data_IF_629635536935
#
_entry.id   IF_629635536935
#
_cell.length_a   1.000
_cell.length_b   1.000
_cell.length_c   1.000
_cell.angle_alpha   90.00
_cell.angle_beta   90.00
_cell.angle_gamma   90.00
#
_symmetry.space_group_name_H-M   'P 1'
#
loop_
_entity.id
_entity.type
_entity.pdbx_description
1 polymer ?
#
# COMPACT_ATOMS: atom_id res chain seq x y z
N UNK A 1 -28.15 30.30 -3.97
CA UNK A 1 -27.02 30.06 -4.86
C UNK A 1 -27.07 28.45 -4.97
N UNK A 2 -27.00 27.75 -6.09
CA UNK A 2 -27.31 26.37 -5.91
C UNK A 2 -26.06 25.53 -6.34
N UNK A 3 -24.65 25.70 -6.02
CA UNK A 3 -23.15 25.26 -6.99
C UNK A 3 -22.57 24.77 -5.51
N UNK A 4 -22.10 23.48 -5.74
CA UNK A 4 -21.55 22.75 -5.40
C UNK A 4 -20.04 22.65 -5.74
N UNK A 5 -19.13 23.22 -4.58
CA UNK A 5 -17.64 23.12 -4.71
C UNK A 5 -17.35 21.65 -4.47
N UNK A 6 -16.59 21.35 -5.26
CA UNK A 6 -15.92 19.70 -5.13
C UNK A 6 -14.40 20.12 -5.42
N UNK A 7 -13.73 18.90 -4.61
CA UNK A 7 -12.37 19.10 -4.99
C UNK A 7 -11.63 18.94 -6.09
N UNK A 8 -10.98 19.13 -7.03
CA UNK A 8 -10.33 18.48 -8.68
C UNK A 8 -10.77 17.26 -8.35
N UNK A 9 -9.65 16.80 -7.44
CA UNK A 9 -9.11 15.14 -7.19
C UNK A 9 -10.86 14.28 -6.95
N UNK A 10 -11.71 14.97 -6.82
CA UNK A 10 -12.84 14.23 -6.95
C UNK A 10 -13.70 14.40 -8.12
N UNK A 11 -13.33 14.80 -9.35
CA UNK A 11 -13.96 14.70 -10.66
C UNK A 11 -14.01 13.93 -11.44
N UNK A 12 -13.09 12.33 -10.92
CA UNK A 12 -13.27 11.59 -11.39
C UNK A 12 -14.21 10.12 -11.07
N UNK A 13 -14.48 10.46 -9.37
CA UNK A 13 -15.67 9.73 -8.66
C UNK A 13 -17.49 10.40 -9.11
N UNK A 14 -17.14 12.08 -9.32
CA UNK A 14 -18.53 12.38 -10.05
C UNK A 14 -18.67 12.77 -10.94
N UNK A 15 -19.85 12.51 -11.21
CA UNK A 15 -20.61 12.57 -12.78
C UNK A 15 -21.26 14.10 -13.06
N UNK A 16 -20.45 15.21 -12.74
CA UNK A 16 -20.82 16.49 -12.61
C UNK A 16 -22.71 16.61 -13.39
N UNK A 17 -22.20 16.46 -14.86
CA UNK A 17 -23.35 16.07 -15.59
C UNK A 17 -24.93 15.64 -14.78
N UNK A 18 -24.69 14.72 -14.06
CA UNK A 18 -26.02 13.71 -13.20
C UNK A 18 -26.09 14.08 -12.26
N UNK A 19 -25.22 15.08 -11.56
CA UNK A 19 -25.30 15.95 -9.92
C UNK A 19 -26.23 16.82 -10.61
N UNK A 20 -26.19 17.65 -11.76
CA UNK A 20 -27.10 18.96 -12.39
C UNK A 20 -28.40 18.53 -12.64
N UNK A 21 -28.74 17.35 -13.35
CA UNK A 21 -29.73 16.84 -13.55
C UNK A 21 -30.86 16.26 -12.51
N UNK A 22 -30.11 15.43 -11.75
CA UNK A 22 -30.97 15.05 -10.69
C UNK A 22 -31.35 16.21 -9.04
N UNK A 23 -29.97 16.60 -8.75
CA UNK A 23 -30.33 17.93 -7.66
C UNK A 23 -30.32 19.44 -8.11
N UNK A 24 -30.14 19.87 -9.33
CA UNK A 24 -30.56 20.95 -10.08
C UNK A 24 -29.12 21.65 -9.41
N UNK A 25 -28.07 21.21 -8.57
CA UNK A 25 -26.89 22.02 -8.16
C UNK A 25 -26.00 21.65 -9.60
N UNK A 26 -25.14 23.14 -10.07
CA UNK A 26 -23.72 22.94 -10.85
C UNK A 26 -22.58 22.81 -9.69
N UNK A 27 -22.33 22.12 -10.52
CA UNK A 27 -20.88 21.61 -9.77
C UNK A 27 -19.58 22.34 -10.14
N UNK A 28 -18.67 22.79 -9.09
CA UNK A 28 -17.75 23.57 -9.64
C UNK A 28 -16.37 22.70 -8.93
N UNK A 29 -15.19 22.68 -10.17
CA UNK A 29 -14.19 21.89 -9.17
C UNK A 29 -13.08 23.25 -9.17
N UNK A 30 -13.03 23.25 -7.50
CA UNK A 30 -12.27 23.97 -6.77
C UNK A 30 -11.08 23.52 -6.25
N UNK A 31 -10.57 23.69 -4.85
CA UNK A 31 -8.86 23.32 -4.85
C UNK A 31 -8.67 21.63 -4.84
N UNK A 32 -7.56 20.98 -4.67
CA UNK A 32 -7.31 20.22 -4.43
C UNK A 32 -7.59 20.08 -2.31
N UNK A 33 -6.69 21.18 -2.07
CA UNK A 33 -6.45 21.05 -0.46
C UNK A 33 -7.65 22.15 -0.01
N UNK A 34 -8.31 21.65 1.20
CA UNK A 34 -9.08 22.79 1.72
C UNK A 34 -8.57 24.43 2.10
N UNK A 35 -7.47 23.94 2.52
CA UNK A 35 -7.14 25.01 3.22
C UNK A 35 -6.91 26.50 2.08
N UNK A 36 -7.07 25.86 0.87
CA UNK A 36 -6.66 26.89 -0.42
C UNK A 36 -8.25 27.96 -0.59
N UNK A 37 -9.11 27.16 -0.17
CA UNK A 37 -10.92 27.74 -0.14
C UNK A 37 -10.82 29.28 -0.04
N UNK A 38 -10.64 29.56 1.00
CA UNK A 38 -10.98 31.33 1.35
C UNK A 38 -9.94 32.00 -0.21
N UNK A 39 -8.87 31.63 -0.34
CA UNK A 39 -8.78 32.17 -1.48
C UNK A 39 -9.08 32.11 -2.80
N UNK A 40 -9.43 30.43 -3.14
CA UNK A 40 -10.38 30.40 -4.13
C UNK A 40 -11.66 30.80 -4.43
N UNK A 41 -12.82 31.19 -3.07
CA UNK A 41 -13.79 31.82 -3.06
C UNK A 41 -13.51 33.13 -3.56
N UNK A 42 -12.93 34.09 -3.75
CA UNK A 42 -12.18 35.17 -4.27
C UNK A 42 -12.29 35.79 -5.59
N UNK A 43 -12.03 34.80 -6.15
CA UNK A 43 -11.80 34.75 -7.26
C UNK A 43 -12.07 33.71 -8.45
N UNK A 44 -12.81 32.99 -7.97
CA UNK A 44 -13.72 31.43 -8.24
C UNK A 44 -12.78 30.93 -8.81
N UNK A 45 -11.44 31.14 -9.43
CA UNK A 45 -10.61 30.39 -10.39
C UNK A 45 -9.39 29.57 -9.50
N UNK A 46 -9.29 28.45 -9.65
CA UNK A 46 -8.13 27.66 -8.65
C UNK A 46 -7.09 27.78 -9.85
N UNK A 47 -5.87 28.23 -9.16
CA UNK A 47 -4.46 28.71 -9.61
C UNK A 47 -3.68 27.18 -10.08
N UNK A 48 -2.87 27.56 -10.45
CA UNK A 48 -1.87 26.20 -10.65
C UNK A 48 -1.40 24.98 -9.62
N UNK A 49 -1.16 25.84 -8.58
CA UNK A 49 -0.64 25.24 -7.53
C UNK A 49 -1.65 24.68 -6.57
N UNK A 50 -2.95 25.40 -6.09
CA UNK A 50 -3.87 24.58 -6.09
C UNK A 50 -4.61 23.34 -6.99
N UNK A 51 -4.12 23.20 -8.07
CA UNK A 51 -4.26 21.85 -8.92
C UNK A 51 -3.33 20.66 -8.24
N UNK A 52 -2.25 21.14 -8.09
CA UNK A 52 -0.91 19.74 -8.09
C UNK A 52 -0.88 19.65 -6.92
N UNK A 53 -0.67 17.87 -6.79
CA UNK A 53 -0.42 16.96 -5.54
C UNK A 53 1.09 17.45 -5.54
N UNK A 54 1.65 17.40 -4.61
CA UNK A 54 3.22 17.63 -4.13
C UNK A 54 3.82 16.12 -4.20
N UNK A 55 2.59 15.11 -3.60
CA UNK A 55 3.41 14.05 -3.54
C UNK A 55 4.52 13.70 -2.72
N UNK A 56 4.78 14.74 -1.48
CA UNK A 56 5.71 14.92 -0.84
C UNK A 56 5.65 13.42 0.27
N UNK A 57 6.92 13.31 0.70
CA UNK A 57 6.79 11.94 2.29
C UNK A 57 5.38 12.47 3.37
N UNK A 58 5.12 13.68 3.64
CA UNK A 58 3.95 13.56 4.75
C UNK A 58 3.07 13.67 3.88
N UNK A 59 2.66 13.89 2.88
CA UNK A 59 1.53 13.69 1.74
C UNK A 59 0.87 11.64 1.33
N UNK A 60 2.27 11.38 1.57
CA UNK A 60 2.31 9.79 1.22
C UNK A 60 2.09 9.06 2.78
N UNK A 61 2.59 9.56 3.73
CA UNK A 61 2.68 8.69 5.03
C UNK A 61 0.77 9.05 5.45
N UNK A 62 0.03 10.03 4.79
CA UNK A 62 -0.97 10.34 5.56
C UNK A 62 -1.80 9.27 5.13
N UNK A 63 -1.53 8.40 4.00
CA UNK A 63 -2.07 7.02 3.00
C UNK A 63 -2.07 5.82 4.36
N UNK A 64 -0.88 5.58 5.36
CA UNK A 64 -0.48 5.28 5.76
C UNK A 64 -1.77 4.27 7.26
N UNK A 65 -1.83 5.74 7.83
CA UNK A 65 -2.75 5.19 9.53
C UNK A 65 -4.35 4.34 8.71
N UNK A 66 -4.89 4.61 7.26
CA UNK A 66 -5.91 4.71 7.44
C UNK A 66 -5.62 2.95 6.65
N UNK A 67 -4.78 2.74 5.99
CA UNK A 67 -4.09 1.06 5.80
C UNK A 67 -3.93 0.86 6.93
N UNK A 68 -2.96 0.88 7.88
CA UNK A 68 -2.45 0.17 9.31
C UNK A 68 -4.05 -0.29 9.63
N UNK A 69 -4.92 0.74 9.88
CA UNK A 69 -6.47 0.70 10.77
C UNK A 69 -7.15 0.07 10.71
N UNK A 70 -7.26 -0.77 9.10
CA UNK A 70 -7.12 -1.79 8.55
C UNK A 70 -6.93 -2.87 8.38
N UNK A 71 -5.33 -3.15 8.58
CA UNK A 71 -4.33 -4.12 8.58
C UNK A 71 -3.96 -4.24 10.11
N UNK A 72 -4.43 -4.06 11.01
CA UNK A 72 -4.37 -3.79 12.42
C UNK A 72 -4.94 -5.16 12.92
N UNK A 73 -6.27 -5.14 13.47
CA UNK A 73 -6.52 -6.71 13.48
C UNK A 73 -6.07 -7.49 13.11
N UNK A 74 -6.34 -8.02 11.54
CA UNK A 74 -6.08 -8.97 10.75
C UNK A 74 -3.84 -9.47 11.52
N UNK A 75 -3.20 -8.61 10.94
CA UNK A 75 -2.16 -8.39 11.74
C UNK A 75 -1.72 -8.76 13.55
N UNK A 76 -2.59 -8.57 14.24
CA UNK A 76 -2.38 -8.91 15.23
C UNK A 76 -3.02 -10.34 15.64
N UNK A 77 -3.54 -10.58 15.06
CA UNK A 77 -4.38 -12.11 15.54
C UNK A 77 -3.46 -13.03 14.87
N UNK A 78 -3.05 -12.25 13.49
CA UNK A 78 -1.46 -13.08 12.65
C UNK A 78 -0.22 -13.54 13.66
N UNK A 79 -0.03 -12.02 14.10
CA UNK A 79 1.18 -11.64 14.96
C UNK A 79 0.83 -13.13 16.38
N UNK A 80 -0.73 -13.24 17.11
CA UNK A 80 -0.88 -13.84 18.37
C UNK A 80 -0.92 -15.11 17.95
N UNK A 81 -1.24 -15.40 16.43
CA UNK A 81 -1.27 -16.80 16.20
C UNK A 81 0.18 -17.58 15.94
N UNK A 82 1.20 -16.89 15.16
CA UNK A 82 2.71 -17.11 14.87
C UNK A 82 3.08 -17.45 16.14
N UNK A 83 2.87 -16.42 17.34
CA UNK A 83 3.75 -16.79 18.86
C UNK A 83 3.71 -17.59 19.33
N UNK A 84 2.16 -18.12 19.32
CA UNK A 84 1.94 -19.35 20.20
C UNK A 84 1.89 -20.35 19.51
N UNK A 85 1.78 -20.54 18.40
CA UNK A 85 1.55 -22.32 17.40
C UNK A 85 2.85 -22.09 16.36
N UNK A 86 3.63 -20.98 16.11
CA UNK A 86 4.82 -21.43 15.59
C UNK A 86 6.77 -20.80 16.31
N UNK A 87 6.49 -19.93 16.83
CA UNK A 87 7.13 -18.92 17.18
C UNK A 87 7.91 -17.58 17.35
N UNK A 88 8.33 -17.02 18.30
CA UNK A 88 8.44 -15.35 18.31
C UNK A 88 9.28 -15.29 17.16
N UNK A 89 9.99 -15.65 16.26
CA UNK A 89 10.62 -15.51 14.93
C UNK A 89 9.26 -15.19 13.82
N UNK A 90 8.55 -16.08 13.65
CA UNK A 90 7.49 -16.28 13.03
C UNK A 90 6.45 -14.89 13.11
N UNK A 91 6.44 -14.77 13.99
CA UNK A 91 5.43 -13.64 14.71
C UNK A 91 6.17 -12.31 14.23
N UNK A 92 7.27 -12.00 14.71
CA UNK A 92 8.06 -10.85 14.29
C UNK A 92 8.17 -10.51 12.82
N UNK A 93 8.58 -11.72 11.92
CA UNK A 93 8.51 -11.81 10.58
C UNK A 93 7.22 -11.10 10.02
N UNK A 94 6.03 -11.85 10.33
CA UNK A 94 4.67 -11.30 10.28
C UNK A 94 4.31 -9.71 10.69
N UNK A 95 5.05 -9.42 11.06
CA UNK A 95 4.71 -7.94 11.92
C UNK A 95 5.62 -6.67 11.23
N UNK A 96 6.91 -7.77 10.72
CA UNK A 96 7.96 -6.71 9.47
C UNK A 96 6.88 -6.70 8.68
N UNK A 97 6.54 -8.04 7.77
CA UNK A 97 6.04 -7.80 6.51
C UNK A 97 4.68 -6.66 6.54
N UNK A 98 4.05 -6.85 7.33
CA UNK A 98 2.72 -5.61 8.31
C UNK A 98 3.10 -4.30 7.77
N UNK A 99 4.66 -4.24 8.56
CA UNK A 99 5.16 -2.68 8.96
C UNK A 99 5.92 -2.47 7.28
N UNK A 100 6.58 -3.24 6.73
CA UNK A 100 7.03 -2.99 5.30
C UNK A 100 5.76 -2.43 4.27
N UNK A 101 5.29 -3.35 4.21
CA UNK A 101 3.89 -3.31 3.22
C UNK A 101 2.75 -1.88 3.72
N UNK A 102 2.45 -1.67 4.87
CA UNK A 102 1.44 -0.61 5.38
C UNK A 102 2.40 0.56 5.57
N UNK A 103 3.65 0.93 5.91
CA UNK A 103 4.28 1.75 6.27
C UNK A 103 5.47 1.95 5.97
N UNK A 104 6.55 1.11 5.06
CA UNK A 104 8.10 1.34 4.51
C UNK A 104 7.71 1.92 3.04
N UNK A 105 6.37 1.16 3.01
CA UNK A 105 6.19 0.65 1.27
C UNK A 105 5.68 2.14 0.62
N UNK A 106 4.65 3.39 1.06
CA UNK A 106 4.50 4.13 0.78
C UNK A 106 5.83 5.52 1.05
N UNK A 107 6.28 5.06 2.07
CA UNK A 107 6.96 5.97 1.98
C UNK A 107 8.47 6.08 1.30
N UNK A 108 9.28 5.11 0.64
CA UNK A 108 10.05 3.84 -0.27
C UNK A 108 9.63 4.20 -1.68
N UNK A 109 8.55 4.41 -2.33
CA UNK A 109 7.59 4.33 -2.95
C UNK A 109 8.67 4.67 -4.30
N UNK A 110 8.90 6.34 -4.21
CA UNK A 110 9.86 7.05 -5.62
C UNK A 110 11.06 6.22 -5.69
N UNK A 111 11.86 5.38 -4.66
CA UNK A 111 12.94 4.95 -5.03
C UNK A 111 13.15 3.45 -5.24
N UNK A 112 11.49 2.86 -5.13
CA UNK A 112 12.01 1.57 -5.47
C UNK A 112 11.48 1.58 -7.12
N UNK A 113 12.68 0.01 -7.32
CA UNK A 113 12.21 0.34 -8.68
C UNK A 113 11.24 -0.19 -9.82
N UNK A 114 10.71 -0.07 -11.13
CA UNK A 114 9.87 -0.15 -11.77
C UNK A 114 8.88 0.15 -11.56
N UNK A 115 7.52 0.38 -12.50
CA UNK A 115 6.38 1.12 -12.08
C UNK A 115 5.22 0.18 -11.80
N UNK A 116 5.51 -1.15 -11.56
CA UNK A 116 4.42 -2.49 -11.12
C UNK A 116 4.31 -2.47 -9.22
N UNK A 117 3.61 -2.52 -9.23
CA UNK A 117 3.79 -2.22 -7.11
C UNK A 117 3.71 -3.68 -6.61
N UNK A 118 3.41 -4.79 -7.20
CA UNK A 118 3.81 -6.30 -7.43
C UNK A 118 5.32 -6.33 -7.22
N UNK A 119 5.89 -5.89 -7.95
CA UNK A 119 7.74 -5.73 -7.90
C UNK A 119 8.11 -5.21 -6.82
N UNK A 120 7.49 -3.37 -7.19
CA UNK A 120 8.25 -2.79 -5.45
C UNK A 120 7.92 -3.54 -4.12
N UNK A 121 6.89 -4.32 -4.11
CA UNK A 121 6.37 -4.95 -2.87
C UNK A 121 7.53 -6.58 -2.75
N UNK A 122 7.93 -6.90 -3.74
CA UNK A 122 8.76 -8.19 -3.92
C UNK A 122 9.94 -7.52 -3.03
N UNK A 123 10.84 -6.58 -3.68
CA UNK A 123 12.09 -6.22 -3.51
C UNK A 123 12.15 -5.42 -2.35
N UNK A 124 10.82 -4.64 -1.71
CA UNK A 124 10.91 -4.40 -0.12
C UNK A 124 10.80 -5.55 0.37
N UNK A 125 9.78 -6.06 0.01
CA UNK A 125 9.68 -7.58 1.28
C UNK A 125 10.94 -8.54 1.28
N UNK A 126 11.64 -8.59 0.06
CA UNK A 126 13.12 -9.53 -0.24
C UNK A 126 13.50 -8.62 1.12
N UNK A 127 14.23 -7.68 0.97
CA UNK A 127 14.76 -6.90 1.64
C UNK A 127 14.61 -7.18 3.17
N UNK A 128 12.97 -7.03 3.70
CA UNK A 128 12.68 -6.90 4.86
C UNK A 128 12.35 -8.38 5.40
N UNK A 129 12.86 -9.44 4.33
CA UNK A 129 13.33 -11.07 5.00
C UNK A 129 14.43 -11.30 5.25
N UNK A 130 15.42 -10.46 4.15
CA UNK A 130 17.12 -10.82 4.57
C UNK A 130 17.34 -11.37 6.00
N UNK A 131 16.99 -10.15 6.98
CA UNK A 131 17.24 -10.53 8.68
C UNK A 131 16.77 -11.51 9.23
N UNK A 132 15.44 -12.54 9.19
CA UNK A 132 14.58 -13.32 9.14
C UNK A 132 15.18 -14.58 9.06
N UNK A 133 15.36 -14.52 7.49
CA UNK A 133 16.25 -15.93 6.93
C UNK A 133 17.53 -15.83 7.19
N UNK A 134 18.28 -14.43 7.85
CA UNK A 134 19.31 -15.11 8.39
C UNK A 134 19.60 -15.44 9.89
N UNK A 135 18.75 -14.84 10.92
CA UNK A 135 18.26 -15.37 11.83
C UNK A 135 17.79 -16.97 12.43
N UNK A 136 16.90 -17.19 10.94
CA UNK A 136 16.13 -18.87 10.92
C UNK A 136 17.40 -19.39 10.58
N UNK A 137 18.38 -19.65 9.76
CA UNK A 137 19.50 -19.99 9.45
C UNK A 137 20.42 -20.34 10.90
N UNK A 138 20.94 -19.16 11.43
CA UNK A 138 21.96 -19.33 12.60
C UNK A 138 21.55 -20.09 13.79
N UNK A 139 19.92 -19.43 14.53
CA UNK A 139 19.46 -19.39 15.35
C UNK A 139 18.55 -20.93 15.55
N UNK A 140 18.76 -21.63 14.28
CA UNK A 140 18.15 -22.98 14.07
C UNK A 140 18.96 -24.10 14.94
N UNK A 141 18.12 -24.70 15.72
CA UNK A 141 18.52 -26.16 16.71
C UNK A 141 18.49 -26.90 15.62
N UNK A 142 18.59 -27.29 14.76
CA UNK A 142 18.48 -28.38 14.06
C UNK A 142 20.08 -28.58 13.05
N UNK A 143 20.54 -29.46 13.41
CA UNK A 143 21.85 -29.32 13.37
C UNK A 143 22.50 -29.93 11.44
N UNK A 144 21.28 -30.32 10.85
CA UNK A 144 21.66 -29.97 9.33
C UNK A 144 21.26 -29.19 8.33
N UNK A 145 22.49 -28.27 7.72
CA UNK A 145 22.44 -27.34 7.19
C UNK A 145 21.09 -27.25 6.26
N UNK A 146 20.98 -28.25 5.27
CA UNK A 146 20.00 -28.15 4.37
C UNK A 146 18.74 -27.93 4.65
N UNK A 147 18.25 -28.52 5.65
CA UNK A 147 17.15 -28.13 6.65
C UNK A 147 17.00 -26.73 7.02
N UNK A 148 18.07 -26.78 7.86
CA UNK A 148 17.69 -24.69 8.38
C UNK A 148 17.75 -23.84 6.95
N UNK A 149 18.36 -24.22 5.96
CA UNK A 149 17.76 -23.22 4.86
C UNK A 149 16.82 -23.76 4.24
N UNK A 150 16.09 -24.83 4.53
CA UNK A 150 14.36 -24.84 4.26
C UNK A 150 13.64 -24.17 4.84
N UNK A 151 14.06 -24.00 6.79
CA UNK A 151 13.40 -22.77 7.34
C UNK A 151 13.32 -21.89 7.13
N UNK A 152 14.63 -21.38 6.65
CA UNK A 152 15.22 -19.46 6.11
C UNK A 152 14.47 -19.24 4.66
N UNK A 153 14.26 -20.29 4.19
CA UNK A 153 13.55 -20.16 3.01
C UNK A 153 11.99 -19.41 3.33
N UNK A 154 11.39 -20.42 4.27
CA UNK A 154 10.21 -19.72 4.45
C UNK A 154 9.60 -18.48 4.95
N UNK A 155 10.82 -17.74 5.31
CA UNK A 155 10.53 -16.32 5.77
C UNK A 155 11.24 -15.63 4.12
N UNK A 156 11.93 -16.43 3.41
CA UNK A 156 12.68 -16.05 2.11
C UNK A 156 10.87 -15.47 1.31
N UNK A 157 9.90 -16.88 0.92
CA UNK A 157 8.77 -16.79 0.43
C UNK A 157 7.53 -15.95 1.25
N UNK A 158 7.14 -16.12 2.39
CA UNK A 158 6.47 -15.15 3.24
C UNK A 158 6.05 -14.01 2.97
N UNK A 159 7.45 -13.26 3.60
CA UNK A 159 7.58 -11.85 4.11
C UNK A 159 7.17 -11.08 2.78
N UNK A 160 8.34 -11.77 1.43
CA UNK A 160 7.72 -10.52 0.38
C UNK A 160 6.78 -11.76 -0.44
N UNK A 161 5.91 -12.01 0.07
CA UNK A 161 4.80 -12.04 -0.77
C UNK A 161 3.78 -11.35 -0.20
N UNK A 162 3.77 -11.55 1.10
CA UNK A 162 2.86 -10.71 1.73
C UNK A 162 3.03 -9.10 1.77
N UNK A 163 4.00 -9.04 1.70
CA UNK A 163 4.96 -7.57 1.66
C UNK A 163 3.87 -6.61 0.00
N UNK A 164 3.71 -7.83 -0.87
CA UNK A 164 3.80 -7.91 -2.03
C UNK A 164 2.38 -7.38 -2.34
N UNK A 165 1.60 -7.94 -1.86
CA UNK A 165 0.16 -8.36 -1.57
C UNK A 165 0.28 -7.09 -0.85
N UNK A 166 0.48 -6.53 0.25
CA UNK A 166 -0.31 -5.36 1.03
C UNK A 166 -0.05 -4.18 -0.08
N UNK A 167 1.25 -3.77 -1.14
CA UNK A 167 1.62 -2.57 -1.88
C UNK A 167 0.47 -3.06 -3.33
N UNK A 168 -0.15 -3.82 -3.13
CA UNK A 168 -1.29 -3.72 -4.38
C UNK A 168 -2.39 -2.45 -3.67
N UNK A 169 -2.65 -2.47 -2.13
CA UNK A 169 -3.56 -1.24 -1.74
C UNK A 169 -3.30 -0.24 -1.78
N UNK A 170 -2.05 0.35 -2.40
CA UNK A 170 -1.86 1.60 -2.89
C UNK A 170 -1.61 1.73 -4.69
N UNK A 171 -2.26 0.83 -4.72
CA UNK A 171 -2.48 1.50 -6.60
C UNK A 171 -3.34 1.79 -7.00
N UNK A 172 -4.80 2.08 -6.21
CA UNK A 172 -5.56 3.37 -6.34
C UNK A 172 -5.19 4.57 -5.67
N UNK A 173 -4.10 4.76 -4.63
CA UNK A 173 -3.56 5.82 -4.03
C UNK A 173 -2.70 6.95 -4.77
N UNK A 174 -2.30 6.62 -5.90
CA UNK A 174 -0.90 7.02 -6.88
C UNK A 174 -1.49 7.07 -8.20
N UNK A 175 -0.70 8.35 -8.75
CA UNK A 175 -1.29 7.80 -10.49
C UNK A 175 -0.33 7.23 -11.11
N UNK A 176 0.60 6.20 -10.66
CA UNK A 176 1.64 5.62 -11.30
C UNK A 176 0.87 4.27 -12.24
N UNK A 177 0.13 4.35 -12.29
CA UNK A 177 -0.50 3.18 -12.73
C UNK A 177 -2.07 3.62 -13.03
N UNK A 178 -2.69 2.80 -14.31
CA UNK A 178 -3.76 2.80 -14.96
C UNK A 178 -5.15 1.92 -14.56
N UNK A 179 -6.09 1.63 -14.12
CA UNK A 179 -7.16 0.46 -13.89
C UNK A 179 -7.03 -0.48 -14.70
N UNK A 180 -6.38 -0.93 -16.10
CA UNK A 180 -6.48 -1.48 -16.79
C UNK A 180 -4.91 -2.45 -16.63
N UNK A 181 -3.85 -1.66 -16.23
CA UNK A 181 -2.44 -1.83 -15.86
C UNK A 181 -3.00 -2.83 -14.52
N UNK A 182 -3.38 -2.03 -13.99
CA UNK A 182 -3.33 -2.99 -12.27
C UNK A 182 -4.15 -4.42 -12.35
N UNK A 183 -5.42 -4.15 -12.92
CA UNK A 183 -5.98 -5.28 -13.55
C UNK A 183 -5.25 -6.51 -14.06
N UNK A 184 -3.78 -6.45 -15.17
CA UNK A 184 -3.11 -6.89 -15.47
C UNK A 184 -2.33 -7.81 -14.61
N UNK A 185 -1.47 -6.29 -13.67
CA UNK A 185 -1.02 -6.81 -12.69
C UNK A 185 -1.04 -7.75 -11.77
N UNK A 186 -2.21 -7.83 -11.06
CA UNK A 186 -3.17 -8.64 -9.67
C UNK A 186 -3.35 -10.08 -10.49
N UNK A 187 -3.85 -10.19 -11.96
CA UNK A 187 -3.80 -11.23 -12.59
C UNK A 187 -2.72 -12.06 -12.98
N UNK A 188 -1.38 -11.52 -12.65
CA UNK A 188 -0.46 -12.04 -13.22
C UNK A 188 0.26 -12.25 -11.88
N UNK A 189 0.17 -11.41 -11.10
CA UNK A 189 1.46 -11.60 -9.58
C UNK A 189 0.27 -12.68 -8.43
N UNK A 190 -0.98 -12.24 -7.90
CA UNK A 190 -1.79 -12.74 -7.25
C UNK A 190 -1.88 -14.20 -6.86
N UNK A 191 -1.78 -14.83 -7.98
CA UNK A 191 -1.45 -16.37 -8.09
C UNK A 191 -0.14 -16.94 -7.44
N UNK A 192 0.96 -15.99 -8.14
CA UNK A 192 2.32 -16.22 -7.65
C UNK A 192 2.46 -16.06 -5.88
N UNK A 193 2.19 -14.87 -5.78
CA UNK A 193 2.13 -14.53 -4.25
C UNK A 193 1.38 -15.82 -3.53
N UNK A 194 0.27 -16.08 -3.86
CA UNK A 194 -0.10 -16.93 -2.95
C UNK A 194 0.50 -18.19 -3.06
N UNK A 195 1.24 -18.80 -3.76
CA UNK A 195 1.61 -20.09 -4.17
C UNK A 195 3.03 -19.71 -3.08
N UNK A 196 3.53 -18.63 -3.34
CA UNK A 196 4.75 -18.17 -1.80
C UNK A 196 4.41 -18.51 -0.65
N UNK A 197 3.53 -17.49 -0.31
CA UNK A 197 2.65 -17.54 0.99
C UNK A 197 2.58 -19.55 1.23
N UNK A 198 1.90 -20.03 0.73
CA UNK A 198 1.58 -21.58 0.89
C UNK A 198 2.61 -21.92 1.10
N UNK A 199 3.87 -22.22 0.34
CA UNK A 199 5.05 -23.12 0.28
C UNK A 199 5.75 -22.58 1.63
N UNK A 200 6.24 -21.08 2.09
CA UNK A 200 6.20 -20.80 3.63
C UNK A 200 5.93 -21.29 4.63
#
# INVERSE_FOLDING_TARGET
>A
HRVLILPQLGAVGVSAHEVKQRSHFKVEYGPIRAADLPAYLQTRQAEPAMRKVTFTLKERLVLAPVEFTNLFVPLAITFAALWFLLSPLAALGALAAGLAGSLLFPALLPWLPTRQFSIKGFTLGGLAALPFAVAAYSASPVPQPWLRAVFSLAFGLGIPAATAYMALNFTGATPLTSRSGVQREMKRYIPFMAEMAGAS
#
